data_IF_730735417294
#
_entry.id   IF_730735417294
#
_cell.length_a   1.000
_cell.length_b   1.000
_cell.length_c   1.000
_cell.angle_alpha   90.00
_cell.angle_beta   90.00
_cell.angle_gamma   90.00
#
_symmetry.space_group_name_H-M   'P 1'
#
loop_
_entity.id
_entity.type
_entity.pdbx_description
1 polymer ?
#
# COMPACT_ATOMS: atom_id res chain seq x y z
N UNK A 1 -4.32 -29.07 15.41
CA UNK A 1 -4.40 -28.04 16.31
C UNK A 1 -4.00 -27.05 15.00
N UNK A 2 -6.02 -26.67 14.27
CA UNK A 2 -5.86 -25.89 13.40
C UNK A 2 -6.08 -24.52 13.97
N UNK A 3 -5.39 -23.54 13.19
CA UNK A 3 -5.08 -21.65 13.25
C UNK A 3 -6.02 -21.76 12.53
N UNK A 4 -7.17 -21.20 12.64
CA UNK A 4 -8.56 -20.76 12.12
C UNK A 4 -7.88 -19.35 12.00
N UNK A 5 -7.32 -19.40 10.44
CA UNK A 5 -6.92 -17.98 9.91
C UNK A 5 -8.54 -17.13 9.67
N UNK A 6 -8.17 -15.88 10.68
CA UNK A 6 -9.79 -14.49 10.60
C UNK A 6 -9.52 -14.89 8.64
N UNK A 7 -10.71 -15.33 8.28
CA UNK A 7 -11.35 -14.77 7.09
C UNK A 7 -11.24 -13.35 7.33
N UNK A 8 -10.57 -12.34 6.21
CA UNK A 8 -10.74 -11.21 6.24
C UNK A 8 -12.16 -11.57 5.30
N UNK A 9 -13.82 -11.51 6.08
CA UNK A 9 -14.60 -11.04 5.33
C UNK A 9 -15.61 -9.94 4.84
N UNK A 10 -14.41 -9.91 3.59
CA UNK A 10 -14.61 -8.49 2.80
C UNK A 10 -14.72 -9.56 1.24
N UNK A 11 -15.59 -8.72 0.32
CA UNK A 11 -15.71 -9.08 -0.99
C UNK A 11 -14.73 -8.60 -1.43
N UNK A 12 -13.82 -9.45 -1.75
CA UNK A 12 -12.42 -8.49 -2.57
C UNK A 12 -12.87 -7.57 -3.62
N UNK A 13 -12.26 -6.74 -4.12
CA UNK A 13 -12.55 -6.26 -4.90
C UNK A 13 -11.36 -5.44 -6.19
N UNK A 14 -11.34 -4.88 -7.40
CA UNK A 14 -10.33 -4.99 -7.50
C UNK A 14 -10.12 -3.42 -8.20
N UNK A 15 -9.04 -2.28 -7.56
CA UNK A 15 -8.70 -1.19 -7.42
C UNK A 15 -7.53 -0.66 -8.57
N UNK A 16 -7.42 0.47 -8.73
CA UNK A 16 -6.98 1.64 -9.56
C UNK A 16 -6.05 2.44 -8.16
N UNK A 17 -4.58 2.14 -8.16
CA UNK A 17 -3.97 2.98 -7.30
C UNK A 17 -2.74 3.68 -7.89
N UNK A 18 -2.69 5.16 -7.39
CA UNK A 18 -1.52 5.68 -8.36
C UNK A 18 -1.14 6.93 -7.35
N UNK A 19 0.13 7.62 -7.40
CA UNK A 19 0.73 8.76 -6.82
C UNK A 19 -0.39 10.10 -7.33
N UNK A 20 -0.56 10.32 -5.99
CA UNK A 20 -1.82 11.58 -5.96
C UNK A 20 -0.59 13.13 -6.86
N UNK A 21 -0.41 12.84 -8.06
CA UNK A 21 0.16 13.84 -8.81
C UNK A 21 -0.95 14.60 -9.31
N UNK A 22 0.15 15.84 -10.34
CA UNK A 22 -0.91 16.21 -11.71
C UNK A 22 -1.20 15.48 -12.98
N UNK A 23 -1.19 14.03 -12.58
CA UNK A 23 -1.12 12.72 -13.50
C UNK A 23 -1.71 11.65 -12.84
N UNK A 24 -2.73 12.16 -11.80
CA UNK A 24 -3.23 10.86 -10.91
C UNK A 24 -4.36 10.46 -12.02
N UNK A 25 -4.19 8.73 -12.59
CA UNK A 25 -5.25 8.57 -13.26
C UNK A 25 -5.10 8.48 -15.09
N UNK A 26 -3.45 9.05 -15.27
CA UNK A 26 -3.52 8.52 -16.48
C UNK A 26 -2.44 7.51 -16.74
N UNK A 27 -2.05 6.93 -15.69
CA UNK A 27 -1.87 5.30 -15.50
C UNK A 27 -1.37 4.73 -15.05
N UNK A 28 -3.15 4.43 -14.17
CA UNK A 28 -2.79 3.82 -12.72
C UNK A 28 -2.41 2.56 -12.88
N UNK A 29 -1.99 2.00 -11.64
CA UNK A 29 -1.46 0.69 -11.24
C UNK A 29 -2.94 -0.09 -10.82
N UNK A 30 -3.43 -1.34 -11.43
CA UNK A 30 -3.94 -1.93 -11.10
C UNK A 30 -3.75 -3.16 -9.61
N UNK A 31 -4.52 -3.07 -8.93
CA UNK A 31 -4.37 -3.87 -7.40
C UNK A 31 -5.78 -5.08 -7.47
N UNK A 32 -5.30 -6.13 -7.27
CA UNK A 32 -6.22 -7.40 -7.59
C UNK A 32 -6.40 -7.60 -6.12
N UNK A 33 -7.71 -7.86 -6.10
CA UNK A 33 -8.03 -8.84 -5.25
C UNK A 33 -8.07 -8.37 -3.67
N UNK A 34 -8.28 -6.77 -3.36
CA UNK A 34 -8.12 -6.18 -2.20
C UNK A 34 -9.23 -6.16 -1.18
N UNK A 35 -9.29 -6.12 0.28
CA UNK A 35 -10.66 -5.98 1.07
C UNK A 35 -11.09 -4.90 1.13
N UNK A 36 -10.56 -3.08 0.72
CA UNK A 36 -10.50 -2.04 1.03
C UNK A 36 -9.52 -0.90 0.31
N UNK A 37 -10.12 -0.30 -0.53
CA UNK A 37 -9.27 1.11 -0.56
C UNK A 37 -7.41 1.37 0.37
N UNK A 38 -7.91 1.04 1.30
CA UNK A 38 -6.41 1.16 2.16
C UNK A 38 -5.57 0.04 2.37
N UNK A 39 -6.21 -1.31 1.70
CA UNK A 39 -5.58 -2.44 1.72
C UNK A 39 -4.90 -2.05 0.23
N UNK A 40 -5.23 -1.86 -0.76
CA UNK A 40 -4.83 -1.60 -2.34
C UNK A 40 -3.51 -0.08 -2.10
N UNK A 41 -3.87 0.53 -1.22
CA UNK A 41 -2.94 1.53 -1.11
C UNK A 41 -1.62 0.92 -0.30
N UNK A 42 -1.79 -0.02 0.78
CA UNK A 42 -0.86 -0.34 1.22
C UNK A 42 -0.48 -1.36 0.21
N UNK A 43 -1.13 -1.97 -0.71
CA UNK A 43 -0.65 -2.95 -1.66
C UNK A 43 0.44 -2.44 -2.62
N UNK A 44 -0.31 -1.33 -2.95
CA UNK A 44 0.44 -0.72 -4.17
C UNK A 44 1.70 0.39 -3.26
N UNK A 45 1.74 0.77 -2.69
CA UNK A 45 3.23 1.91 -2.02
C UNK A 45 4.13 0.88 -1.48
N UNK A 46 3.26 -0.52 -0.85
CA UNK A 46 4.59 -1.59 -0.69
C UNK A 46 5.36 -1.80 -2.10
N UNK A 47 4.79 -2.08 -3.26
CA UNK A 47 5.30 -2.32 -4.26
C UNK A 47 6.12 -1.30 -5.02
N UNK A 48 6.10 0.30 -4.77
CA UNK A 48 6.64 0.82 -5.42
C UNK A 48 7.93 1.47 -4.25
N UNK A 49 7.67 0.63 -2.84
CA UNK A 49 9.02 0.94 -1.92
C UNK A 49 9.87 0.12 -2.41
N UNK A 50 9.49 -1.19 -2.81
CA UNK A 50 10.25 -2.63 -2.96
C UNK A 50 11.15 -2.06 -4.21
N UNK A 51 10.34 -1.35 -5.31
CA UNK A 51 11.17 -1.44 -6.90
C UNK A 51 12.06 -0.16 -6.62
N UNK A 52 11.84 0.79 -5.79
CA UNK A 52 12.20 2.26 -5.41
C UNK A 52 13.69 2.02 -4.95
N UNK A 53 14.26 0.57 -4.23
CA UNK A 53 14.88 -0.21 -3.27
C UNK A 53 14.64 0.83 -2.39
N UNK A 54 14.21 1.03 -1.47
CA UNK A 54 13.35 1.59 -0.50
C UNK A 54 13.90 3.50 -0.34
N UNK A 55 14.00 3.81 -1.61
CA UNK A 55 14.81 5.36 -2.02
C UNK A 55 12.65 6.44 -1.66
N UNK A 56 12.23 5.93 -2.11
CA UNK A 56 10.46 6.03 -1.74
C UNK A 56 10.12 5.64 -0.46
N UNK A 57 9.91 6.31 0.97
CA UNK A 57 9.94 6.46 1.52
C UNK A 57 8.23 6.99 2.09
N UNK A 58 8.01 7.74 1.62
CA UNK A 58 6.72 8.83 1.74
C UNK A 58 6.03 9.15 0.36
N UNK A 59 4.84 8.35 0.16
CA UNK A 59 3.77 8.94 -0.99
C UNK A 59 2.39 9.32 -0.74
N UNK A 60 1.98 10.18 -1.72
CA UNK A 60 0.75 10.27 -1.45
C UNK A 60 -0.17 9.91 -2.52
N UNK A 61 -0.75 8.77 -2.63
CA UNK A 61 -1.68 7.83 -3.04
C UNK A 61 -3.08 8.11 -3.69
N UNK A 62 -3.69 7.92 -4.49
CA UNK A 62 -4.73 7.64 -4.62
C UNK A 62 -5.49 6.49 -4.86
N UNK A 63 -6.62 6.03 -4.54
CA UNK A 63 -7.30 4.62 -4.74
C UNK A 63 -8.45 5.19 -5.18
N UNK A 64 -9.26 4.43 -6.10
CA UNK A 64 -10.38 3.94 -6.52
C UNK A 64 -10.79 2.66 -7.20
N UNK A 65 -12.10 2.49 -7.09
CA UNK A 65 -12.36 1.11 -7.61
C UNK A 65 -12.41 1.38 -9.00
N UNK A 66 -12.31 -0.47 -9.64
CA UNK A 66 -11.85 -0.39 -11.21
C UNK A 66 -12.96 0.06 -12.33
N UNK A 67 -14.39 -0.12 -11.39
CA UNK A 67 -15.27 -0.02 -11.79
C UNK A 67 -15.89 1.51 -12.07
N UNK A 68 -14.58 2.21 -10.97
CA UNK A 68 -15.42 3.65 -11.20
C UNK A 68 -13.84 4.79 -11.75
N UNK A 69 -13.98 6.26 -11.79
CA UNK A 69 -13.36 6.79 -12.44
C UNK A 69 -12.68 7.97 -11.33
N UNK A 70 -11.35 8.45 -11.71
CA UNK A 70 -10.47 8.80 -10.93
C UNK A 70 -10.69 9.97 -10.13
N UNK A 71 -11.69 10.64 -10.42
CA UNK A 71 -12.13 11.80 -9.60
C UNK A 71 -13.00 10.76 -8.29
N UNK A 72 -13.00 9.69 -7.98
CA UNK A 72 -13.86 9.25 -6.90
C UNK A 72 -13.07 8.89 -5.92
N UNK A 73 -11.48 8.66 -6.50
CA UNK A 73 -10.44 8.45 -5.39
C UNK A 73 -10.43 9.02 -3.75
N UNK A 74 -10.29 8.41 -2.95
CA UNK A 74 -9.72 8.21 -1.35
C UNK A 74 -8.43 8.25 -1.87
N UNK A 75 -7.89 9.43 -1.17
CA UNK A 75 -6.60 9.69 -1.01
C UNK A 75 -5.49 9.47 0.16
N UNK A 76 -4.90 8.62 -0.19
CA UNK A 76 -3.69 8.07 1.49
C UNK A 76 -2.72 8.58 1.70
N UNK A 77 -1.81 9.12 2.43
CA UNK A 77 -0.77 9.13 3.12
C UNK A 77 -0.06 7.88 3.23
N UNK A 78 1.04 7.45 3.27
CA UNK A 78 1.84 6.74 3.34
C UNK A 78 3.20 6.99 3.62
N UNK A 79 3.96 6.02 4.63
CA UNK A 79 4.91 6.43 5.08
C UNK A 79 5.30 5.14 5.14
N UNK A 80 6.85 4.56 4.89
CA UNK A 80 7.56 3.55 5.23
C UNK A 80 8.42 3.87 6.23
N UNK A 81 8.84 3.29 7.30
CA UNK A 81 9.87 3.88 8.39
C UNK A 81 10.75 2.28 8.45
N UNK A 82 12.03 2.84 8.54
CA UNK A 82 12.86 1.56 8.47
C UNK A 82 13.53 1.62 9.95
N UNK A 83 13.41 0.62 10.69
CA UNK A 83 14.24 0.27 12.03
C UNK A 83 14.96 -0.42 11.90
N UNK A 84 16.40 -0.56 12.57
CA UNK A 84 17.46 -1.69 12.30
C UNK A 84 16.80 -2.52 13.07
N UNK A 85 17.07 -4.11 12.36
CA UNK A 85 16.43 -5.52 13.13
C UNK A 85 17.16 -5.68 13.81
N UNK A 86 16.48 -5.96 15.34
CA UNK A 86 17.06 -6.04 16.73
C UNK A 86 16.50 -7.31 17.32
N UNK A 87 16.13 -8.14 16.15
CA UNK A 87 16.25 -10.20 16.71
C UNK A 87 18.11 -10.04 16.58
N UNK A 88 18.26 -11.29 17.04
CA UNK A 88 19.58 -11.68 17.70
C UNK A 88 19.96 -12.50 16.74
N UNK A 89 19.47 -12.73 15.55
CA UNK A 89 20.37 -13.94 13.99
C UNK A 89 20.59 -12.45 13.26
N UNK A 90 19.95 -11.08 13.45
CA UNK A 90 19.82 -9.76 12.21
C UNK A 90 21.28 -9.70 11.43
N UNK A 91 21.30 -9.90 10.49
CA UNK A 91 22.44 -9.24 9.71
C UNK A 91 22.49 -7.61 9.84
N UNK A 92 23.88 -7.31 10.17
CA UNK A 92 23.90 -5.79 9.63
C UNK A 92 23.40 -5.13 8.96
N UNK A 93 22.92 -5.66 7.65
CA UNK A 93 22.13 -4.65 7.58
C UNK A 93 20.68 -4.77 7.27
N UNK A 94 19.75 -5.67 8.15
CA UNK A 94 18.58 -6.04 8.26
C UNK A 94 18.06 -4.83 8.82
N UNK A 95 16.90 -4.81 8.67
CA UNK A 95 16.07 -3.56 8.98
C UNK A 95 14.25 -4.64 9.27
N UNK A 96 13.68 -4.03 9.83
CA UNK A 96 12.19 -4.37 9.95
C UNK A 96 11.84 -2.78 9.47
N UNK A 97 10.58 -3.14 8.53
CA UNK A 97 9.78 -2.13 8.02
C UNK A 97 8.51 -1.84 8.09
N UNK A 98 7.89 -1.15 8.52
CA UNK A 98 6.86 -0.50 9.06
C UNK A 98 6.07 0.73 7.46
N UNK A 99 4.61 -0.01 7.23
CA UNK A 99 4.42 0.85 6.30
C UNK A 99 3.12 1.51 7.11
N UNK A 100 2.90 2.62 7.03
CA UNK A 100 1.85 3.23 7.90
C UNK A 100 0.82 4.09 6.69
N UNK A 101 -0.15 3.87 6.61
CA UNK A 101 -0.92 4.53 5.08
C UNK A 101 -2.36 4.79 6.13
N UNK A 102 -2.53 6.00 5.76
CA UNK A 102 -3.82 6.65 6.22
C UNK A 102 -4.36 7.65 5.31
N UNK A 103 -5.97 7.49 5.83
CA UNK A 103 -6.35 8.56 4.78
C UNK A 103 -6.20 9.74 5.59
N UNK A 104 -6.53 10.72 3.77
CA UNK A 104 -6.01 12.01 3.91
C UNK A 104 -7.49 12.13 4.83
N UNK A 105 -7.87 13.43 5.29
CA UNK A 105 -8.82 13.78 5.83
C UNK A 105 -9.47 14.71 4.71
#
# INVERSE_FOLDING_TARGET
MGKRNLAIVGTHQDYFADMYDERMGENPSVVLGCASEEDAATSYFKTVFEDSNALVREAVIGVWLSTEAPERAIIFDACATLTPCTTADAGPREFDIVLDVRQRP
#
